data_IF_977476236679
#
_entry.id   IF_977476236679
#
_cell.length_a   1.000
_cell.length_b   1.000
_cell.length_c   1.000
_cell.angle_alpha   90.00
_cell.angle_beta   90.00
_cell.angle_gamma   90.00
#
_symmetry.space_group_name_H-M   'P 1'
#
loop_
_entity.id
_entity.type
_entity.pdbx_description
1 polymer ?
#
# COMPACT_ATOMS: atom_id res chain seq x y z
N UNK A 1 -3.34 20.14 -10.12
CA UNK A 1 -4.22 19.08 -9.10
C UNK A 1 -3.14 18.44 -8.59
N UNK A 2 -4.47 18.06 -7.68
CA UNK A 2 -3.84 16.87 -6.29
C UNK A 2 -4.65 15.54 -6.52
N UNK A 3 -4.62 14.63 -7.04
CA UNK A 3 -5.14 13.59 -6.48
C UNK A 3 -4.51 12.25 -5.31
N UNK A 4 -5.24 12.10 -4.23
CA UNK A 4 -5.17 11.44 -2.89
C UNK A 4 -5.55 10.06 -3.07
N UNK A 5 -4.84 9.10 -3.30
CA UNK A 5 -5.34 8.29 -3.33
C UNK A 5 -5.62 7.49 -1.95
N UNK A 6 -6.41 7.05 -1.63
CA UNK A 6 -7.19 6.00 -0.41
C UNK A 6 -8.52 5.72 -0.06
N UNK A 7 -8.91 5.88 0.83
CA UNK A 7 -10.21 5.11 0.98
C UNK A 7 -11.10 6.00 1.92
N UNK A 8 -12.49 6.51 1.31
CA UNK A 8 -13.18 7.83 2.18
C UNK A 8 -13.30 7.88 3.62
N UNK A 9 -13.44 6.49 3.93
CA UNK A 9 -12.88 6.59 5.77
C UNK A 9 -12.13 6.75 6.53
N UNK A 10 -11.01 7.09 5.48
CA UNK A 10 -9.31 7.39 6.42
C UNK A 10 -9.10 8.68 6.68
N UNK A 11 -9.12 9.46 7.61
CA UNK A 11 -9.10 10.44 8.38
C UNK A 11 -7.61 11.29 7.92
N UNK A 12 -6.63 10.23 8.04
CA UNK A 12 -5.69 10.80 6.48
C UNK A 12 -5.24 11.16 5.54
N UNK A 13 -6.37 10.34 4.47
CA UNK A 13 -6.35 10.55 3.37
C UNK A 13 -7.47 11.83 3.29
N UNK A 14 -8.15 12.27 3.76
CA UNK A 14 -9.18 12.94 4.05
C UNK A 14 -8.15 14.69 4.54
N UNK A 15 -7.79 14.23 5.12
CA UNK A 15 -6.05 15.49 6.10
C UNK A 15 -5.45 16.10 4.27
N UNK A 16 -4.73 15.34 3.89
CA UNK A 16 -4.53 15.26 2.73
C UNK A 16 -5.07 15.95 1.50
N UNK A 17 -6.42 15.66 1.15
CA UNK A 17 -7.32 16.33 0.55
C UNK A 17 -7.27 17.73 1.06
N UNK A 18 -7.87 17.84 2.33
CA UNK A 18 -7.63 19.33 2.40
C UNK A 18 -6.58 20.23 2.99
N UNK A 19 -5.36 19.89 2.96
CA UNK A 19 -4.33 20.61 3.36
C UNK A 19 -3.77 20.98 1.84
N UNK A 20 -4.06 19.65 0.72
CA UNK A 20 -3.41 20.20 -0.18
C UNK A 20 -4.81 21.75 -1.16
N UNK A 21 -6.13 21.38 -0.61
CA UNK A 21 -6.93 22.11 -0.81
C UNK A 21 -6.73 23.70 0.01
N UNK A 22 -6.19 23.78 1.02
CA UNK A 22 -6.27 24.75 1.54
C UNK A 22 -4.74 25.81 1.20
N UNK A 23 -3.77 24.50 0.34
CA UNK A 23 -2.78 25.05 -0.32
C UNK A 23 -2.76 26.04 -1.67
N UNK A 24 -3.81 25.97 -1.92
CA UNK A 24 -4.79 26.41 -3.26
C UNK A 24 -4.90 25.22 -4.50
N UNK A 25 -4.56 24.20 -4.24
CA UNK A 25 -4.95 23.00 -5.46
C UNK A 25 -6.16 22.62 -5.39
N UNK A 26 -6.50 22.68 -6.80
CA UNK A 26 -7.93 21.67 -6.70
C UNK A 26 -7.36 20.12 -6.36
N UNK A 27 -8.14 19.39 -5.42
CA UNK A 27 -7.63 18.53 -5.26
C UNK A 27 -8.48 17.62 -4.78
N UNK A 28 -8.47 16.25 -5.14
CA UNK A 28 -10.07 15.33 -4.88
C UNK A 28 -8.80 13.38 -4.22
N UNK A 29 -9.98 13.03 -3.59
CA UNK A 29 -9.65 11.81 -3.14
C UNK A 29 -10.48 10.53 -4.53
N UNK A 30 -9.24 9.82 -4.50
CA UNK A 30 -9.49 8.21 -5.36
C UNK A 30 -9.42 7.24 -4.60
N UNK A 31 -10.10 6.38 -5.03
CA UNK A 31 -10.28 4.89 -4.54
C UNK A 31 -9.31 3.69 -5.56
N UNK A 32 -8.79 4.65 -6.53
CA UNK A 32 -8.41 3.93 -7.61
C UNK A 32 -8.57 4.55 -8.94
N UNK A 33 -7.82 4.14 -9.92
CA UNK A 33 -7.75 4.54 -11.61
C UNK A 33 -9.50 4.92 -11.87
N UNK A 34 -10.04 3.62 -11.78
CA UNK A 34 -11.66 4.27 -12.04
C UNK A 34 -12.47 5.47 -11.35
N UNK A 35 -11.97 6.13 -10.62
CA UNK A 35 -12.42 6.81 -9.65
C UNK A 35 -11.83 8.28 -10.44
N UNK A 36 -11.20 8.53 -11.45
CA UNK A 36 -10.64 9.89 -11.43
C UNK A 36 -11.51 10.28 -13.08
N UNK A 37 -12.10 10.89 -12.63
CA UNK A 37 -12.95 11.86 -13.22
C UNK A 37 -11.92 12.46 -14.66
N UNK A 38 -12.46 11.85 -16.16
CA UNK A 38 -11.13 13.25 -17.04
C UNK A 38 -11.56 14.12 -17.43
N UNK A 39 -12.87 15.09 -17.19
CA UNK A 39 -13.23 16.56 -16.82
C UNK A 39 -11.73 17.44 -15.67
N UNK A 40 -11.25 16.66 -14.82
CA UNK A 40 -10.44 17.26 -13.42
C UNK A 40 -9.29 17.05 -14.40
N UNK A 41 -8.71 16.82 -15.58
CA UNK A 41 -7.51 16.57 -16.03
C UNK A 41 -7.51 17.56 -17.50
N UNK A 42 -8.36 18.08 -18.00
CA UNK A 42 -8.18 18.85 -18.85
C UNK A 42 -7.65 19.56 -18.91
N UNK A 43 -7.06 20.66 -17.95
CA UNK A 43 -6.67 22.02 -17.72
C UNK A 43 -5.33 21.94 -17.11
N UNK A 44 -5.37 20.30 -16.50
CA UNK A 44 -4.05 19.78 -15.96
C UNK A 44 -2.76 19.67 -16.66
N UNK A 45 -1.55 21.08 -16.28
CA UNK A 45 -0.54 20.99 -16.74
C UNK A 45 0.41 20.34 -15.59
N UNK A 46 -0.03 20.10 -14.69
CA UNK A 46 0.76 19.32 -13.68
C UNK A 46 -0.27 18.29 -12.59
N UNK A 47 0.08 17.46 -12.40
CA UNK A 47 -1.11 16.43 -11.23
C UNK A 47 0.19 16.00 -10.51
N UNK A 48 -0.08 16.62 -9.31
CA UNK A 48 0.16 15.40 -8.13
C UNK A 48 -0.57 14.43 -7.58
N UNK A 49 0.45 13.71 -7.21
CA UNK A 49 -0.09 11.80 -6.29
C UNK A 49 0.30 11.83 -5.51
N UNK A 50 -0.10 11.63 -4.35
CA UNK A 50 -0.09 11.19 -3.08
C UNK A 50 -0.81 9.94 -2.78
N UNK A 51 -0.54 9.30 -1.60
CA UNK A 51 -1.63 8.46 -0.86
C UNK A 51 -1.63 8.34 0.76
N UNK A 52 -3.13 8.04 1.40
CA UNK A 52 -2.75 7.68 2.44
C UNK A 52 -2.02 6.61 3.17
N UNK A 53 -1.65 6.69 4.57
CA UNK A 53 -0.37 5.90 4.82
C UNK A 53 -1.50 3.80 4.76
N UNK A 54 -2.56 4.03 4.60
CA UNK A 54 -2.98 2.39 4.28
C UNK A 54 -3.37 2.47 2.85
N UNK A 55 -2.78 3.17 1.53
CA UNK A 55 -2.64 2.86 0.05
C UNK A 55 -1.99 2.37 -0.10
N UNK A 56 -2.00 0.96 -0.96
CA UNK A 56 -1.39 0.07 -1.31
C UNK A 56 -0.53 0.82 -2.36
N UNK A 57 0.97 0.82 -2.74
CA UNK A 57 2.05 1.17 -4.17
C UNK A 57 1.22 0.88 -5.21
N UNK A 58 1.10 -0.21 -5.80
CA UNK A 58 0.58 -0.66 -6.71
C UNK A 58 -0.53 0.44 -7.13
N UNK A 59 -1.63 0.44 -6.10
CA UNK A 59 -2.71 1.53 -6.43
C UNK A 59 -2.39 2.59 -6.89
N UNK A 60 -1.35 3.79 -6.35
CA UNK A 60 -0.43 4.67 -6.18
C UNK A 60 -0.23 4.72 -8.33
N UNK A 61 0.82 3.56 -8.42
CA UNK A 61 1.27 3.13 -9.51
C UNK A 61 -0.30 3.18 -10.74
N UNK A 62 -0.80 2.52 -10.67
CA UNK A 62 -1.82 2.27 -11.63
C UNK A 62 -2.97 3.56 -11.23
N UNK A 63 -2.95 4.83 -10.65
CA UNK A 63 -3.67 5.99 -10.92
C UNK A 63 -2.52 6.72 -11.61
N UNK A 64 -0.79 6.92 -11.54
CA UNK A 64 -0.27 7.54 -11.85
C UNK A 64 -0.59 6.75 -13.58
N UNK A 65 -0.23 5.89 -14.16
CA UNK A 65 -0.53 5.36 -15.37
C UNK A 65 -2.25 5.63 -15.72
N UNK A 66 -3.20 5.54 -15.17
CA UNK A 66 -4.29 5.78 -15.36
C UNK A 66 -4.34 7.83 -16.05
N UNK A 67 -3.49 8.97 -15.26
CA UNK A 67 -3.31 9.58 -15.43
C UNK A 67 -2.30 10.22 -17.42
N UNK A 68 -1.91 9.11 -17.14
CA UNK A 68 -1.23 8.91 -18.53
C UNK A 68 -0.13 10.29 -19.34
N UNK A 69 0.61 10.61 -17.95
CA UNK A 69 1.17 11.46 -18.39
C UNK A 69 2.70 11.56 -19.30
N UNK A 70 2.47 12.72 -20.32
CA UNK A 70 3.09 12.84 -21.21
C UNK A 70 4.49 13.29 -21.28
N UNK A 71 5.11 14.08 -19.52
CA UNK A 71 6.87 14.68 -20.29
C UNK A 71 7.16 14.02 -18.67
N UNK A 72 6.62 12.52 -18.29
CA UNK A 72 6.92 11.95 -17.39
C UNK A 72 6.32 12.18 -16.21
N UNK A 73 7.41 11.10 -15.30
CA UNK A 73 7.06 11.18 -13.74
C UNK A 73 7.90 11.67 -12.82
N UNK A 74 7.89 12.61 -11.60
CA UNK A 74 8.99 12.71 -11.20
C UNK A 74 8.69 12.77 -9.58
N UNK A 75 9.51 11.97 -8.57
CA UNK A 75 9.49 11.68 -7.45
C UNK A 75 9.78 12.28 -6.61
N UNK A 76 9.19 13.49 -5.61
CA UNK A 76 9.45 14.41 -4.72
C UNK A 76 9.12 13.50 -3.29
N UNK A 77 10.81 13.30 -2.66
CA UNK A 77 10.94 12.39 -1.41
C UNK A 77 11.37 14.01 -0.69
N UNK A 78 10.15 14.04 0.25
CA UNK A 78 10.97 15.07 1.26
C UNK A 78 11.67 14.83 2.46
N UNK A 79 11.21 13.68 3.42
CA UNK A 79 12.06 12.78 4.15
C UNK A 79 12.00 11.44 4.53
N UNK A 80 12.77 10.69 4.63
CA UNK A 80 13.39 9.10 4.60
C UNK A 80 12.29 9.43 6.01
N UNK A 81 11.48 8.09 6.37
CA UNK A 81 10.77 7.67 7.66
C UNK A 81 11.14 6.21 7.98
N UNK A 82 11.49 5.95 8.82
CA UNK A 82 12.42 4.56 9.12
C UNK A 82 11.51 3.93 10.30
N UNK A 83 10.53 4.47 10.96
CA UNK A 83 9.92 3.66 12.05
C UNK A 83 9.31 2.14 11.80
N UNK A 84 9.61 1.10 12.75
CA UNK A 84 9.29 0.08 12.20
C UNK A 84 8.77 -0.67 14.20
N UNK A 85 7.17 -1.26 14.12
CA UNK A 85 6.61 -1.34 15.12
C UNK A 85 6.51 -3.20 14.64
N UNK A 86 7.52 -3.75 15.57
CA UNK A 86 7.56 -5.53 15.50
C UNK A 86 5.88 -5.90 16.13
N UNK A 87 5.51 -7.20 15.74
CA UNK A 87 4.58 -7.63 16.14
C UNK A 87 5.04 -7.88 17.98
N UNK A 88 3.70 -7.39 18.87
CA UNK A 88 3.81 -7.91 20.17
C UNK A 88 4.26 -9.14 20.09
N UNK A 89 4.80 -9.79 21.48
CA UNK A 89 5.87 -10.98 21.84
C UNK A 89 5.29 -12.03 22.13
N UNK A 90 4.06 -11.64 22.34
CA UNK A 90 2.73 -12.83 22.48
C UNK A 90 2.67 -13.43 20.66
N UNK A 91 2.19 -12.69 20.07
CA UNK A 91 1.54 -12.61 18.92
C UNK A 91 3.25 -13.51 17.85
N UNK A 92 4.36 -12.98 17.92
CA UNK A 92 5.84 -13.84 17.65
C UNK A 92 5.26 -15.27 18.11
N UNK A 93 5.24 -15.53 19.42
CA UNK A 93 5.36 -17.11 19.96
C UNK A 93 4.13 -17.48 19.09
N UNK A 94 2.67 -17.21 18.76
CA UNK A 94 1.43 -17.74 18.56
C UNK A 94 2.08 -18.55 16.97
N UNK A 95 2.49 -17.36 16.25
CA UNK A 95 2.90 -17.57 14.65
C UNK A 95 3.78 -18.91 14.56
N UNK A 96 5.38 -18.28 15.53
CA UNK A 96 5.75 -19.43 15.35
C UNK A 96 5.82 -20.33 16.21
N UNK A 97 5.01 -21.27 17.15
CA UNK A 97 4.63 -22.19 17.35
C UNK A 97 3.12 -22.50 16.03
N UNK A 98 2.61 -22.08 15.38
CA UNK A 98 1.66 -21.96 14.17
C UNK A 98 2.56 -23.19 13.11
N UNK A 99 3.62 -21.89 12.83
CA UNK A 99 4.85 -22.80 11.95
C UNK A 99 5.22 -23.92 11.99
N UNK A 100 5.44 -24.15 13.64
CA UNK A 100 6.07 -25.37 13.63
C UNK A 100 5.48 -26.07 13.66
N UNK A 101 3.99 -26.52 13.81
CA UNK A 101 2.82 -27.22 13.67
C UNK A 101 2.78 -27.68 12.57
N UNK A 102 2.70 -26.47 11.39
CA UNK A 102 2.76 -26.63 10.13
C UNK A 102 3.40 -27.70 9.40
N UNK A 103 4.72 -27.53 9.11
CA UNK A 103 5.77 -28.01 9.05
C UNK A 103 6.45 -29.13 9.89
N UNK A 104 6.13 -29.44 10.84
CA UNK A 104 6.26 -30.88 11.47
C UNK A 104 4.81 -31.45 10.70
N UNK A 105 3.75 -31.00 10.60
CA UNK A 105 2.13 -31.49 9.85
C UNK A 105 2.47 -32.03 8.36
N UNK A 106 3.11 -31.08 7.56
CA UNK A 106 2.48 -31.31 6.48
C UNK A 106 4.01 -32.03 5.87
N UNK A 107 5.28 -31.54 5.74
CA UNK A 107 6.43 -32.18 5.70
C UNK A 107 7.82 -31.57 6.35
N UNK A 108 8.43 -32.10 6.68
CA UNK A 108 9.65 -31.51 7.16
C UNK A 108 10.81 -30.65 5.66
N UNK A 109 10.75 -29.85 5.13
CA UNK A 109 11.49 -28.95 4.13
C UNK A 109 12.06 -28.07 5.56
N UNK A 110 13.27 -28.13 5.55
CA UNK A 110 14.36 -27.63 6.11
C UNK A 110 13.78 -26.75 7.59
N UNK A 111 13.73 -27.96 8.97
CA UNK A 111 13.89 -27.83 9.96
C UNK A 111 15.31 -26.44 10.50
N UNK A 112 15.38 -25.37 11.01
CA UNK A 112 16.02 -24.83 11.35
C UNK A 112 16.23 -23.21 10.40
N UNK A 113 15.65 -23.25 9.03
CA UNK A 113 15.43 -21.94 8.27
C UNK A 113 14.52 -21.07 9.01
N UNK A 114 15.28 -19.80 8.76
CA UNK A 114 14.18 -18.50 9.56
C UNK A 114 12.90 -18.51 9.09
N UNK A 115 11.86 -18.25 9.29
CA UNK A 115 10.51 -18.75 9.13
C UNK A 115 10.39 -17.20 8.05
N UNK A 116 9.53 -17.03 7.07
CA UNK A 116 8.76 -15.77 6.65
C UNK A 116 9.16 -14.73 7.37
N UNK A 117 8.83 -14.51 8.43
CA UNK A 117 8.08 -13.58 9.73
C UNK A 117 9.37 -13.46 10.02
N UNK A 118 10.42 -13.97 10.30
CA UNK A 118 11.55 -13.94 10.65
C UNK A 118 12.21 -12.73 10.00
N UNK A 119 11.71 -12.43 8.92
CA UNK A 119 12.44 -11.23 8.12
C UNK A 119 11.41 -9.95 7.99
N UNK A 120 10.30 -9.75 8.88
CA UNK A 120 8.89 -8.77 8.74
C UNK A 120 9.72 -7.42 8.63
N UNK A 121 10.71 -6.74 9.18
CA UNK A 121 11.39 -6.10 9.00
C UNK A 121 12.21 -5.42 7.41
N UNK A 122 11.94 -6.22 6.61
CA UNK A 122 12.37 -5.92 5.37
C UNK A 122 11.04 -6.43 4.44
N UNK A 123 9.85 -6.17 5.19
CA UNK A 123 9.25 -6.09 4.37
C UNK A 123 8.21 -4.23 4.37
N UNK A 124 7.79 -4.46 3.10
CA UNK A 124 7.07 -3.54 2.72
C UNK A 124 6.09 -3.42 2.87
N UNK A 125 4.83 -2.03 2.99
CA UNK A 125 3.39 -2.51 3.48
C UNK A 125 2.87 -3.29 2.48
N UNK A 126 3.55 -3.27 1.38
CA UNK A 126 2.30 -4.41 -0.02
C UNK A 126 2.80 -5.64 0.30
N UNK A 127 3.67 -5.73 0.80
CA UNK A 127 4.26 -7.49 0.88
C UNK A 127 3.52 -8.04 1.68
N UNK A 128 3.12 -6.93 2.90
CA UNK A 128 2.64 -7.64 4.09
C UNK A 128 1.22 -7.45 3.95
N UNK A 129 0.82 -6.46 2.96
CA UNK A 129 -0.94 -7.02 2.53
C UNK A 129 -0.56 -8.29 1.44
N UNK A 130 0.35 -8.49 0.75
CA UNK A 130 0.05 -9.40 -0.09
C UNK A 130 -0.46 -10.48 0.43
N UNK A 131 0.21 -10.90 1.27
CA UNK A 131 0.14 -12.34 2.78
C UNK A 131 -1.05 -12.24 2.88
N UNK A 132 -1.92 -11.32 3.69
CA UNK A 132 -3.32 -10.88 3.93
C UNK A 132 -4.19 -11.28 2.97
N UNK A 133 -3.92 -10.77 1.76
CA UNK A 133 -4.73 -11.69 0.92
C UNK A 133 -4.52 -12.59 0.04
N UNK A 134 -3.82 -13.47 0.25
CA UNK A 134 -3.97 -15.13 0.06
C UNK A 134 -5.00 -15.75 0.98
N UNK A 135 -6.04 -15.55 0.34
CA UNK A 135 -7.23 -16.43 0.57
C UNK A 135 -6.87 -17.34 -0.80
N UNK A 136 -6.75 -18.62 -0.80
CA UNK A 136 -6.82 -19.08 -1.89
C UNK A 136 -7.84 -19.28 -2.47
N UNK A 137 -8.06 -18.22 -4.09
CA UNK A 137 -9.05 -18.84 -4.43
C UNK A 137 -9.27 -19.97 -5.05
N UNK A 138 -10.56 -20.40 -5.18
CA UNK A 138 -11.16 -22.14 -5.06
C UNK A 138 -10.61 -21.93 -6.81
N UNK A 139 -9.87 -23.10 -6.73
CA UNK A 139 -9.58 -23.25 -8.11
C UNK A 139 -10.44 -23.82 -8.86
N UNK A 140 -11.01 -23.43 -9.46
CA UNK A 140 -11.74 -23.95 -10.45
C UNK A 140 -11.54 -25.07 -11.70
N UNK A 141 -11.26 -26.56 -11.37
CA UNK A 141 -11.75 -27.67 -12.55
C UNK A 141 -12.01 -28.70 -11.81
#
# INVERSE_FOLDING_TARGET
LVLVVGSENSSNTQALVRVAGVAGARAYRVDGPDAIDPAWLVDATTVGVTAGASAPDQLVFAVIEAVAPTDGVEVVQVTTEGEYFPLPRDLRRLLAALQAAVEGGYSARNPGESGELDHDREWTANEALALLALSPSPQSD
#
